data_IF_069495379009
#
_entry.id   IF_069495379009
#
_cell.length_a   1.000
_cell.length_b   1.000
_cell.length_c   1.000
_cell.angle_alpha   90.00
_cell.angle_beta   90.00
_cell.angle_gamma   90.00
#
_symmetry.space_group_name_H-M   'P 1'
#
loop_
_entity.id
_entity.type
_entity.pdbx_description
1 polymer ?
#
# COMPACT_ATOMS: atom_id res chain seq x y z
N UNK A 1 -0.47 -10.52 28.58
CA UNK A 1 1.13 -10.22 28.20
C UNK A 1 0.84 -9.04 27.63
N UNK A 2 0.33 -8.09 27.68
CA UNK A 2 0.12 -6.54 28.00
C UNK A 2 1.18 -6.04 29.46
N UNK A 3 0.34 -6.66 30.41
CA UNK A 3 0.68 -5.99 31.58
C UNK A 3 1.82 -6.71 32.31
N UNK A 4 2.89 -7.60 31.83
CA UNK A 4 3.94 -8.54 31.86
C UNK A 4 4.83 -7.52 31.20
N UNK A 5 4.71 -7.38 30.18
CA UNK A 5 5.72 -5.95 29.12
C UNK A 5 5.43 -4.92 29.08
N UNK A 6 4.60 -4.34 29.95
CA UNK A 6 4.07 -2.85 29.53
C UNK A 6 3.82 -2.44 28.40
N UNK A 7 3.12 -3.46 27.46
CA UNK A 7 2.62 -3.37 26.37
C UNK A 7 1.22 -2.57 26.05
N UNK A 8 1.14 -1.61 25.50
CA UNK A 8 -0.14 -0.46 25.52
C UNK A 8 -1.01 -0.76 24.47
N UNK A 9 -2.12 -0.65 23.86
CA UNK A 9 -3.35 -0.55 22.90
C UNK A 9 -2.29 -0.23 21.64
N UNK A 10 -1.86 1.12 22.19
CA UNK A 10 -1.22 2.07 21.35
C UNK A 10 0.17 1.29 20.66
N UNK A 11 0.70 0.32 21.13
CA UNK A 11 1.62 -0.33 20.86
C UNK A 11 1.69 -1.38 19.71
N UNK A 12 0.15 -1.89 19.63
CA UNK A 12 -0.39 -2.95 18.72
C UNK A 12 -1.11 -2.51 17.32
N UNK A 13 -0.07 -2.84 16.30
CA UNK A 13 0.05 -2.34 14.72
C UNK A 13 -0.69 -3.35 14.24
N UNK A 14 -1.56 -3.09 13.24
CA UNK A 14 -1.73 -4.50 12.30
C UNK A 14 -1.34 -3.79 10.95
N UNK A 15 -0.51 -4.26 10.09
CA UNK A 15 0.06 -4.11 8.41
C UNK A 15 -0.67 -4.96 7.65
N UNK A 16 -1.34 -4.62 6.59
CA UNK A 16 -1.65 -5.55 5.62
C UNK A 16 -1.29 -4.11 4.05
N UNK A 17 -0.89 -5.29 3.21
CA UNK A 17 -0.89 -4.56 1.91
C UNK A 17 -2.33 -4.93 0.76
N UNK A 18 -2.26 -4.05 0.04
CA UNK A 18 -3.61 -3.68 -1.11
C UNK A 18 -2.77 -3.22 -2.21
N UNK A 19 -2.52 -4.20 -3.32
CA UNK A 19 -2.44 -3.52 -4.44
C UNK A 19 -3.92 -3.08 -5.38
N UNK A 20 -3.71 -1.79 -6.07
CA UNK A 20 -4.47 -0.77 -6.75
C UNK A 20 -3.65 -1.19 -8.30
N UNK A 21 -5.06 -1.34 -9.10
CA UNK A 21 -4.54 -0.78 -10.59
C UNK A 21 -4.71 0.58 -11.20
N UNK A 22 -3.80 1.22 -11.40
CA UNK A 22 -3.42 2.59 -12.25
C UNK A 22 -4.67 2.48 -13.58
N UNK A 23 -5.38 3.58 -13.47
CA UNK A 23 -6.13 4.18 -14.44
C UNK A 23 -7.20 3.16 -14.59
N UNK A 24 -7.71 3.19 -13.15
CA UNK A 24 -9.26 2.35 -13.38
C UNK A 24 -10.00 3.26 -12.77
N UNK A 25 -10.98 4.10 -12.84
CA UNK A 25 -11.72 5.08 -11.90
C UNK A 25 -13.06 4.57 -11.92
N UNK A 26 -13.33 4.24 -10.68
CA UNK A 26 -14.25 3.93 -9.71
C UNK A 26 -15.08 4.59 -8.94
N UNK A 27 -16.30 5.29 -8.83
CA UNK A 27 -16.61 6.00 -7.95
C UNK A 27 -16.58 5.37 -6.67
N UNK A 28 -16.55 4.30 -6.81
CA UNK A 28 -16.16 3.29 -5.28
C UNK A 28 -15.83 1.88 -5.25
N UNK A 29 -15.10 1.05 -4.32
CA UNK A 29 -13.92 0.06 -4.51
C UNK A 29 -14.54 -0.44 -3.18
N UNK A 30 -15.27 -1.46 -2.84
CA UNK A 30 -15.51 -2.34 -1.37
C UNK A 30 -14.52 -3.85 -1.35
N UNK A 31 -14.16 -3.70 -1.28
CA UNK A 31 -13.26 -5.30 -1.67
C UNK A 31 -13.33 -5.78 -0.47
N UNK A 32 -14.32 -7.03 -0.20
CA UNK A 32 -15.05 -8.03 0.30
C UNK A 32 -14.03 -9.02 0.60
N UNK A 33 -14.26 -9.83 1.81
CA UNK A 33 -13.76 -10.97 1.32
C UNK A 33 -14.34 -11.94 0.46
N UNK A 34 -15.84 -12.18 0.32
CA UNK A 34 -16.87 -12.57 -0.67
C UNK A 34 -16.41 -12.61 -1.94
N UNK A 35 -16.19 -11.47 -2.23
CA UNK A 35 -15.53 -10.97 -3.47
C UNK A 35 -14.40 -11.67 -3.98
N UNK A 36 -13.66 -11.86 -3.31
CA UNK A 36 -12.21 -12.94 -3.37
C UNK A 36 -11.76 -14.03 -3.09
N UNK A 37 -13.13 -14.69 -2.44
CA UNK A 37 -13.13 -16.41 -2.55
C UNK A 37 -13.43 -17.37 -3.59
N UNK A 38 -12.45 -17.50 -4.35
CA UNK A 38 -12.62 -18.19 -5.32
C UNK A 38 -12.46 -17.76 -6.83
N UNK A 39 -12.23 -16.66 -6.79
CA UNK A 39 -12.36 -15.68 -8.14
C UNK A 39 -10.83 -15.04 -7.63
N UNK A 40 -10.42 -15.22 -9.53
CA UNK A 40 -9.15 -14.53 -9.16
C UNK A 40 -9.30 -12.76 -9.76
N UNK A 41 -8.62 -11.90 -9.00
CA UNK A 41 -9.29 -10.55 -9.68
C UNK A 41 -9.38 -10.28 -11.11
N UNK A 42 -10.06 -10.05 -11.30
CA UNK A 42 -10.56 -8.65 -12.72
C UNK A 42 -9.31 -8.24 -13.30
N UNK A 43 -8.65 -9.11 -13.91
CA UNK A 43 -7.58 -7.63 -14.78
C UNK A 43 -8.17 -7.46 -15.74
N UNK A 44 -8.38 -6.06 -16.01
CA UNK A 44 -8.62 -5.76 -16.86
C UNK A 44 -7.63 -5.90 -18.14
N UNK A 45 -7.37 -6.21 -19.11
CA UNK A 45 -6.67 -6.65 -20.13
C UNK A 45 -5.95 -5.54 -20.60
N UNK A 46 -4.55 -5.34 -20.37
CA UNK A 46 -4.15 -3.27 -20.98
C UNK A 46 -2.60 -3.27 -20.34
N UNK A 47 -1.78 -2.60 -20.90
CA UNK A 47 -0.76 -1.91 -20.32
C UNK A 47 -0.90 -0.96 -19.07
N UNK A 48 -1.24 -1.94 -17.89
CA UNK A 48 -1.91 -1.23 -16.85
C UNK A 48 -0.84 -1.81 -15.67
N UNK A 49 -0.22 -0.33 -15.42
CA UNK A 49 0.89 -0.55 -14.13
C UNK A 49 0.11 -0.64 -12.36
N UNK A 50 0.79 -1.64 -11.90
CA UNK A 50 -0.11 -1.91 -10.25
C UNK A 50 0.90 -0.98 -9.33
N UNK A 51 0.63 -0.43 -8.53
CA UNK A 51 0.98 0.20 -7.39
C UNK A 51 0.26 -0.70 -6.17
N UNK A 52 1.27 -0.88 -5.19
CA UNK A 52 0.94 -1.52 -3.98
C UNK A 52 1.40 -0.30 -3.18
N UNK A 53 0.09 -0.07 -1.85
CA UNK A 53 0.19 0.69 -0.85
C UNK A 53 0.24 -0.71 0.59
N UNK A 54 1.41 -0.35 1.24
CA UNK A 54 1.86 -1.09 2.64
C UNK A 54 0.99 0.10 3.62
N UNK A 55 0.07 0.04 4.81
CA UNK A 55 -0.70 0.31 5.34
C UNK A 55 -0.65 -0.42 6.77
N UNK A 56 -0.20 0.82 7.70
CA UNK A 56 -0.30 0.66 9.26
C UNK A 56 -0.89 1.17 9.85
N UNK A 57 -1.62 0.53 10.92
CA UNK A 57 -2.72 1.49 12.00
C UNK A 57 -2.25 0.47 13.24
N UNK A 58 -2.54 1.56 14.25
CA UNK A 58 -2.59 0.80 15.55
C UNK A 58 -3.80 0.58 16.20
N UNK A 59 -4.24 0.02 17.35
CA UNK A 59 -5.03 0.27 17.71
C UNK A 59 -6.42 1.24 18.44
N UNK A 60 -5.63 2.84 18.50
CA UNK A 60 -5.85 4.28 18.91
C UNK A 60 -5.66 5.17 17.76
N UNK A 61 -6.44 4.24 16.27
CA UNK A 61 -6.04 5.01 15.14
C UNK A 61 -5.26 5.39 14.98
N UNK A 62 -3.71 5.87 15.44
CA UNK A 62 -2.70 6.30 14.80
C UNK A 62 -2.31 5.42 13.72
N UNK A 63 -2.13 6.34 12.34
CA UNK A 63 -1.46 5.60 11.45
C UNK A 63 0.02 6.01 10.88
N UNK A 64 0.68 4.76 10.51
CA UNK A 64 2.33 5.03 9.93
C UNK A 64 2.18 5.66 8.74
N UNK A 65 2.35 6.77 7.88
CA UNK A 65 2.48 7.30 6.90
C UNK A 65 2.67 5.97 5.67
N UNK A 66 2.06 5.97 4.60
CA UNK A 66 1.75 4.76 3.95
C UNK A 66 3.19 4.75 3.14
N UNK A 67 3.34 3.16 2.93
CA UNK A 67 4.32 3.07 1.98
C UNK A 67 4.21 2.79 0.52
N UNK A 68 4.49 3.56 -0.35
CA UNK A 68 3.61 3.28 -1.74
C UNK A 68 4.64 2.62 -3.20
N UNK A 69 4.62 1.49 -3.41
CA UNK A 69 5.31 0.72 -4.41
C UNK A 69 4.44 0.79 -5.42
N UNK A 70 5.64 1.80 -6.49
CA UNK A 70 4.83 1.94 -8.18
C UNK A 70 6.17 1.22 -8.85
N UNK A 71 5.87 0.40 -9.69
CA UNK A 71 6.35 0.13 -10.91
C UNK A 71 6.16 0.42 -12.42
N UNK A 72 7.35 0.77 -13.05
CA UNK A 72 7.47 1.28 -13.98
C UNK A 72 8.88 1.58 -14.69
N UNK A 73 8.55 1.44 -15.94
CA UNK A 73 10.27 1.73 -16.76
C UNK A 73 10.87 3.15 -16.37
N UNK A 74 10.06 3.66 -16.44
CA UNK A 74 10.35 5.23 -16.48
C UNK A 74 9.50 5.88 -15.59
N UNK A 75 9.70 6.58 -14.40
CA UNK A 75 9.44 7.46 -13.54
C UNK A 75 9.60 8.90 -13.45
N UNK A 76 8.69 9.61 -13.82
CA UNK A 76 9.00 11.13 -13.61
C UNK A 76 8.19 11.61 -12.25
N UNK A 77 9.60 11.82 -11.78
CA UNK A 77 9.91 13.02 -10.40
C UNK A 77 8.97 13.68 -10.12
N UNK A 78 8.33 14.27 -10.67
CA UNK A 78 7.49 15.52 -10.82
C UNK A 78 6.28 14.98 -9.92
N UNK A 79 5.71 13.53 -10.79
CA UNK A 79 4.46 13.06 -10.08
C UNK A 79 4.39 12.35 -9.10
N UNK A 80 5.55 12.26 -7.98
CA UNK A 80 5.67 11.70 -6.64
C UNK A 80 6.27 13.48 -5.71
N UNK A 81 6.90 14.30 -6.55
CA UNK A 81 7.55 15.72 -5.30
C UNK A 81 6.33 17.05 -6.18
N UNK A 82 5.93 17.07 -6.98
CA UNK A 82 4.91 18.12 -7.59
C UNK A 82 3.25 17.64 -7.18
N UNK A 83 3.04 16.53 -6.88
CA UNK A 83 1.56 15.81 -6.90
C UNK A 83 1.32 16.43 -5.51
N UNK A 84 -0.16 15.92 -5.81
CA UNK A 84 -1.07 16.23 -4.16
C UNK A 84 -0.87 15.10 -3.49
N UNK A 85 0.46 14.64 -3.13
CA UNK A 85 0.30 13.27 -1.99
C UNK A 85 0.54 13.75 -1.42
N UNK A 86 0.70 13.37 0.00
CA UNK A 86 1.15 13.73 1.13
C UNK A 86 2.48 13.88 1.40
N UNK A 87 3.40 14.62 2.08
CA UNK A 87 4.99 14.87 1.94
C UNK A 87 5.36 13.49 3.14
N UNK A 88 4.71 13.23 3.91
CA UNK A 88 5.02 12.31 4.40
C UNK A 88 4.86 10.65 4.05
N UNK A 89 4.50 10.40 3.27
CA UNK A 89 3.97 9.41 2.49
C UNK A 89 5.98 8.94 1.72
N UNK A 90 6.21 7.85 2.48
CA UNK A 90 7.17 6.65 1.11
C UNK A 90 6.55 6.40 -0.20
N UNK A 91 7.51 7.07 -1.05
CA UNK A 91 7.35 6.11 -2.05
C UNK A 91 8.45 5.54 -3.05
N UNK A 92 8.42 4.32 -3.44
CA UNK A 92 9.47 3.44 -3.68
C UNK A 92 9.20 3.22 -5.22
N UNK A 93 9.91 3.58 -6.09
CA UNK A 93 10.06 2.78 -7.66
C UNK A 93 10.46 1.63 -7.47
N UNK A 94 10.02 0.68 -8.04
CA UNK A 94 10.62 -0.60 -8.56
C UNK A 94 10.79 -1.24 -9.88
N UNK A 95 11.21 -2.13 -10.25
CA UNK A 95 11.30 -2.59 -11.62
C UNK A 95 10.52 -3.78 -11.17
N UNK A 96 10.49 -4.79 -10.56
CA UNK A 96 9.97 -5.79 -10.19
C UNK A 96 7.99 -5.86 -9.14
N UNK A 97 8.05 -5.25 -9.48
CA UNK A 97 6.46 -5.21 -8.31
C UNK A 97 5.89 -5.69 -7.24
N UNK A 98 6.86 -6.67 -6.44
CA UNK A 98 7.55 -6.75 -5.51
C UNK A 98 8.10 -6.29 -4.37
N UNK A 99 7.89 -6.49 -3.23
CA UNK A 99 8.82 -5.87 -1.87
C UNK A 99 9.87 -6.86 -1.78
N UNK A 100 11.16 -6.87 -1.32
CA UNK A 100 12.30 -7.07 -1.06
C UNK A 100 12.77 -6.83 0.16
N UNK A 101 13.70 -7.77 0.81
CA UNK A 101 14.66 -7.23 1.95
C UNK A 101 15.05 -5.84 2.18
N UNK A 102 15.81 -5.50 0.96
CA UNK A 102 16.28 -4.21 0.49
C UNK A 102 15.08 -2.89 0.76
N UNK A 103 13.99 -3.19 -0.09
CA UNK A 103 12.94 -2.25 -0.13
C UNK A 103 12.27 -2.18 1.48
N UNK A 104 11.66 -3.36 1.87
CA UNK A 104 11.62 -3.42 3.51
C UNK A 104 12.03 -2.58 4.48
N UNK A 105 13.24 -2.06 4.51
CA UNK A 105 14.13 -1.29 5.02
C UNK A 105 14.44 0.08 5.24
N UNK A 106 13.68 0.42 4.15
CA UNK A 106 13.57 1.75 3.87
C UNK A 106 12.31 2.73 4.81
#
# INVERSE_FOLDING_TARGET
>A
MQAKYGILDCDFYNFDETGFMMGQISLYIVVTKADRYGKSKAIQSGNREWAIAIICVNEEDYNIPLFLIVKGEYHLSNWYTEGDLPYDWLIKPTINEWTDNETGLE
#
